data_IF_699482101810
#
_entry.id   IF_699482101810
#
_cell.length_a   1.000
_cell.length_b   1.000
_cell.length_c   1.000
_cell.angle_alpha   90.00
_cell.angle_beta   90.00
_cell.angle_gamma   90.00
#
_symmetry.space_group_name_H-M   'P 1'
#
loop_
_entity.id
_entity.type
_entity.pdbx_description
1 polymer ?
#
# COMPACT_ATOMS: atom_id res chain seq x y z
N UNK A 1 -16.37 0.10 28.99
CA UNK A 1 -15.60 -0.22 27.50
C UNK A 1 -15.17 1.10 27.39
N UNK A 2 -13.99 0.94 26.14
CA UNK A 2 -13.71 2.28 25.46
C UNK A 2 -14.07 2.16 23.90
N UNK A 3 -14.23 3.00 23.16
CA UNK A 3 -15.05 2.46 22.33
C UNK A 3 -13.53 3.18 20.87
N UNK A 4 -13.36 1.88 19.56
CA UNK A 4 -12.24 2.27 19.44
C UNK A 4 -12.61 2.72 17.22
N UNK A 5 -11.78 3.53 17.15
CA UNK A 5 -12.61 3.76 15.49
C UNK A 5 -11.54 3.71 14.78
N UNK A 6 -11.29 3.34 13.41
CA UNK A 6 -10.73 3.08 12.17
C UNK A 6 -10.95 4.54 11.22
N UNK A 7 -10.31 5.25 11.07
CA UNK A 7 -10.71 6.35 10.35
C UNK A 7 -9.60 6.42 9.03
N UNK A 8 -10.24 7.13 8.01
CA UNK A 8 -9.33 7.05 6.31
C UNK A 8 -10.33 7.93 6.25
N UNK A 9 -9.62 8.81 4.93
CA UNK A 9 -10.17 9.62 4.16
C UNK A 9 -9.04 9.92 2.85
N UNK A 10 -9.47 9.82 1.67
CA UNK A 10 -8.74 9.71 0.51
C UNK A 10 -9.31 10.08 -0.89
N UNK A 11 -8.91 10.34 -1.97
CA UNK A 11 -9.42 10.55 -3.18
C UNK A 11 -8.50 9.55 -4.19
N UNK A 12 -9.15 8.89 -5.17
CA UNK A 12 -8.37 8.46 -5.99
C UNK A 12 -9.22 9.07 -7.34
N UNK A 13 -8.50 9.23 -8.89
CA UNK A 13 -8.78 9.50 -9.97
C UNK A 13 -9.08 8.29 -10.34
N UNK A 14 -10.63 8.00 -11.32
CA UNK A 14 -10.71 6.81 -11.59
C UNK A 14 -11.56 7.12 -13.24
N UNK A 15 -11.94 6.34 -13.88
CA UNK A 15 -12.27 6.04 -15.23
C UNK A 15 -13.79 6.00 -14.80
N UNK A 16 -14.41 6.24 -15.56
CA UNK A 16 -15.71 6.20 -15.92
C UNK A 16 -16.45 4.61 -15.50
N UNK A 17 -15.59 3.76 -16.13
CA UNK A 17 -16.13 2.13 -15.78
C UNK A 17 -15.71 1.67 -14.71
N UNK A 18 -14.93 2.03 -13.90
CA UNK A 18 -14.07 1.90 -12.67
C UNK A 18 -14.82 2.52 -11.44
N UNK A 19 -15.71 3.39 -11.69
CA UNK A 19 -16.38 4.61 -10.85
C UNK A 19 -17.64 3.75 -11.10
N UNK A 20 -18.22 3.01 -12.30
CA UNK A 20 -19.71 2.45 -12.49
C UNK A 20 -19.31 1.17 -11.63
N UNK A 21 -18.02 0.08 -11.66
CA UNK A 21 -17.67 -1.01 -10.77
C UNK A 21 -17.70 -0.61 -9.27
N UNK A 22 -17.15 0.47 -8.77
CA UNK A 22 -17.32 0.47 -7.50
C UNK A 22 -18.66 1.29 -6.91
N UNK A 23 -19.68 1.65 -7.85
CA UNK A 23 -21.07 1.29 -7.15
C UNK A 23 -21.59 0.26 -7.20
N UNK A 24 -21.20 -0.90 -8.19
CA UNK A 24 -21.77 -1.71 -8.61
C UNK A 24 -21.27 -3.08 -7.15
N UNK A 25 -19.74 -2.44 -6.35
CA UNK A 25 -19.98 -2.92 -5.79
C UNK A 25 -20.04 -2.76 -4.38
N UNK A 26 -20.74 -1.19 -3.97
CA UNK A 26 -21.46 -0.70 -2.64
C UNK A 26 -23.13 -1.52 -2.79
N UNK A 27 -23.48 -1.99 -4.17
CA UNK A 27 -24.86 -2.36 -4.67
C UNK A 27 -24.63 -4.22 -4.09
N UNK A 28 -23.94 -4.39 -4.08
CA UNK A 28 -23.12 -5.59 -3.80
C UNK A 28 -23.44 -5.97 -1.94
N UNK A 29 -22.48 -4.91 -1.93
CA UNK A 29 -22.63 -4.94 -0.13
C UNK A 29 -24.22 -4.92 0.15
N UNK A 30 -25.10 -3.69 -0.25
CA UNK A 30 -26.60 -3.75 -0.06
C UNK A 30 -26.88 -4.65 -0.01
N UNK A 31 -26.65 -6.03 -1.30
CA UNK A 31 -27.59 -6.80 -1.09
C UNK A 31 -27.21 -8.12 -0.07
N UNK A 32 -25.80 -7.92 -0.06
CA UNK A 32 -25.31 -9.15 0.84
C UNK A 32 -26.54 -8.92 2.12
N UNK A 33 -26.52 -7.43 2.89
CA UNK A 33 -27.23 -6.81 4.45
C UNK A 33 -28.62 -7.02 4.00
N UNK A 34 -28.88 -7.40 2.99
CA UNK A 34 -30.78 -7.48 2.88
C UNK A 34 -31.08 -9.03 3.80
N UNK A 35 -30.01 -9.91 3.76
CA UNK A 35 -30.32 -11.25 4.39
C UNK A 35 -31.27 -11.98 3.82
N UNK A 36 -31.41 -12.16 2.45
CA UNK A 36 -32.32 -12.54 1.45
C UNK A 36 -32.07 -14.43 1.66
N UNK A 37 -32.90 -14.93 0.77
CA UNK A 37 -32.35 -16.34 0.90
C UNK A 37 -31.93 -16.63 -0.70
N UNK A 38 -31.17 -18.13 -1.11
CA UNK A 38 -30.00 -18.15 -1.97
C UNK A 38 -30.78 -17.58 -3.35
N UNK A 39 -31.82 -17.52 -3.42
CA UNK A 39 -32.80 -17.44 -4.36
C UNK A 39 -32.82 -16.17 -4.68
N UNK A 40 -33.47 -15.37 -3.86
CA UNK A 40 -32.48 -14.19 -3.88
C UNK A 40 -31.55 -13.22 -4.45
N UNK A 41 -30.71 -13.65 -3.06
CA UNK A 41 -28.82 -13.14 -4.23
C UNK A 41 -28.77 -13.77 -4.82
N UNK A 42 -29.21 -14.56 -5.43
CA UNK A 42 -28.76 -15.47 -6.81
C UNK A 42 -28.96 -14.16 -7.87
N UNK A 43 -30.55 -13.87 -8.16
CA UNK A 43 -31.13 -12.76 -8.21
C UNK A 43 -30.28 -11.06 -8.24
N UNK A 44 -29.69 -11.18 -7.12
CA UNK A 44 -29.08 -10.29 -6.76
C UNK A 44 -27.84 -9.41 -7.44
N UNK A 45 -27.16 -11.07 -7.51
CA UNK A 45 -26.07 -11.41 -8.34
C UNK A 45 -25.87 -11.22 -9.22
N UNK A 46 -26.98 -11.74 -10.12
CA UNK A 46 -27.20 -11.85 -11.67
C UNK A 46 -27.86 -9.49 -12.31
N UNK A 47 -28.09 -9.47 -10.85
CA UNK A 47 -28.31 -7.98 -11.41
C UNK A 47 -27.05 -7.15 -11.67
N UNK A 48 -25.83 -7.32 -10.74
CA UNK A 48 -24.84 -6.07 -11.18
C UNK A 48 -24.04 -6.80 -12.45
N UNK A 49 -24.28 -7.23 -13.53
CA UNK A 49 -24.32 -7.28 -14.62
C UNK A 49 -22.70 -7.53 -14.95
N UNK A 50 -22.54 -8.11 -16.27
CA UNK A 50 -21.57 -8.61 -16.77
C UNK A 50 -19.79 -8.45 -16.34
N UNK A 51 -19.77 -7.08 -16.41
CA UNK A 51 -18.81 -6.49 -15.75
C UNK A 51 -18.42 -6.89 -14.37
N UNK A 52 -19.31 -6.54 -13.36
CA UNK A 52 -18.68 -6.92 -12.30
C UNK A 52 -18.61 -8.48 -12.10
N UNK A 53 -19.45 -9.39 -13.02
CA UNK A 53 -19.00 -10.74 -12.54
C UNK A 53 -17.40 -11.18 -13.38
N UNK A 54 -17.22 -10.66 -14.05
CA UNK A 54 -16.04 -10.88 -14.70
C UNK A 54 -14.68 -10.06 -14.12
N UNK A 55 -15.32 -9.47 -12.92
CA UNK A 55 -14.00 -9.13 -11.86
C UNK A 55 -14.26 -10.59 -10.40
N UNK A 56 -15.41 -10.50 -10.30
CA UNK A 56 -16.13 -11.18 -9.46
C UNK A 56 -16.88 -12.59 -9.90
N UNK A 57 -16.34 -13.70 -10.70
CA UNK A 57 -17.00 -14.92 -11.22
C UNK A 57 -17.65 -15.49 -9.80
N UNK A 58 -18.77 -15.69 -10.18
CA UNK A 58 -19.64 -16.61 -9.58
C UNK A 58 -18.75 -17.79 -9.30
N UNK A 59 -18.71 -17.93 -7.37
CA UNK A 59 -18.06 -19.11 -6.87
C UNK A 59 -18.96 -19.70 -5.85
N UNK A 60 -18.78 -20.84 -5.77
CA UNK A 60 -19.65 -21.85 -4.56
C UNK A 60 -21.37 -21.77 -4.33
N UNK A 61 -21.94 -21.75 -3.16
CA UNK A 61 -23.45 -21.82 -2.77
C UNK A 61 -23.95 -20.61 -2.90
N UNK A 62 -23.44 -19.08 -2.24
CA UNK A 62 -23.32 -17.99 -2.46
C UNK A 62 -22.61 -17.35 -3.48
N UNK A 63 -23.34 -17.20 -4.67
CA UNK A 63 -22.54 -16.67 -6.02
C UNK A 63 -21.45 -15.34 -5.79
N UNK A 64 -21.72 -14.69 -4.67
CA UNK A 64 -20.56 -14.23 -3.81
C UNK A 64 -19.58 -14.50 -3.35
N UNK A 65 -19.26 -15.42 -3.19
CA UNK A 65 -17.67 -16.10 -2.17
C UNK A 65 -16.32 -15.54 -2.99
N UNK A 66 -16.15 -15.09 -4.25
CA UNK A 66 -15.36 -14.41 -4.66
C UNK A 66 -15.16 -12.94 -4.10
N UNK A 67 -16.52 -12.46 -4.11
CA UNK A 67 -16.33 -11.08 -3.80
C UNK A 67 -16.28 -10.88 -2.02
N UNK A 68 -16.89 -12.16 -1.58
CA UNK A 68 -16.55 -11.87 -0.21
C UNK A 68 -14.91 -12.49 0.42
N UNK A 69 -14.28 -12.68 -0.36
CA UNK A 69 -12.98 -13.27 -0.06
C UNK A 69 -12.34 -11.62 0.40
N UNK A 70 -13.06 -10.59 -0.27
CA UNK A 70 -12.23 -8.94 0.12
C UNK A 70 -12.53 -9.08 1.75
N UNK A 71 -13.60 -9.60 2.55
CA UNK A 71 -13.94 -9.34 3.96
C UNK A 71 -13.49 -10.95 4.75
N UNK A 72 -12.97 -10.30 5.71
CA UNK A 72 -12.23 -11.14 6.81
C UNK A 72 -13.78 -12.21 7.53
N UNK A 73 -14.84 -11.59 7.75
CA UNK A 73 -15.94 -11.87 7.88
C UNK A 73 -17.28 -12.01 7.01
N UNK A 74 -17.17 -12.92 6.28
CA UNK A 74 -18.29 -13.32 5.47
C UNK A 74 -20.18 -12.75 6.02
N UNK A 75 -19.91 -12.88 7.28
CA UNK A 75 -21.34 -13.17 7.18
C UNK A 75 -21.64 -10.93 7.55
N UNK A 76 -20.64 -10.08 8.01
CA UNK A 76 -20.50 -8.53 7.67
C UNK A 76 -19.73 -8.10 6.93
N UNK A 77 -20.20 -8.40 5.46
CA UNK A 77 -19.24 -8.20 4.53
C UNK A 77 -19.26 -6.39 4.29
N UNK A 78 -19.18 -5.59 5.45
CA UNK A 78 -19.12 -4.14 5.29
C UNK A 78 -17.73 -3.34 4.80
N UNK A 79 -17.75 -2.59 4.02
CA UNK A 79 -16.29 -1.74 3.88
C UNK A 79 -16.87 -0.62 4.85
N UNK A 80 -17.01 -0.89 5.63
CA UNK A 80 -17.17 0.35 6.29
C UNK A 80 -16.61 2.02 6.27
N UNK A 81 -17.05 2.50 4.72
CA UNK A 81 -16.27 3.59 4.09
C UNK A 81 -17.48 3.55 3.10
N UNK A 82 -17.91 5.94 3.19
CA UNK A 82 -18.72 5.88 2.27
C UNK A 82 -17.83 6.24 0.79
N UNK A 83 -18.24 6.03 -0.38
CA UNK A 83 -17.48 6.25 -2.05
C UNK A 83 -18.64 7.45 -2.70
N UNK A 84 -18.16 8.43 -2.45
CA UNK A 84 -18.78 9.49 -3.17
C UNK A 84 -18.31 9.46 -4.99
N UNK A 85 -18.37 9.80 -5.71
CA UNK A 85 -18.37 9.95 -7.17
C UNK A 85 -18.36 10.87 -7.80
N UNK A 86 -17.78 12.10 -8.06
CA UNK A 86 -18.14 12.46 -9.08
C UNK A 86 -18.76 12.57 -10.28
N UNK A 87 -19.16 13.50 -11.69
CA UNK A 87 -19.20 13.19 -12.76
C UNK A 87 -18.15 13.39 -13.28
N UNK A 88 -17.71 12.84 -14.48
CA UNK A 88 -16.48 12.48 -15.26
C UNK A 88 -16.26 14.06 -15.31
N UNK A 89 -14.96 14.54 -16.17
CA UNK A 89 -14.39 15.66 -15.96
C UNK A 89 -14.64 15.68 -17.47
N UNK A 90 -13.94 16.68 -18.21
CA UNK A 90 -13.35 17.10 -19.56
C UNK A 90 -12.94 15.46 -20.37
N UNK A 91 -11.72 15.36 -19.45
CA UNK A 91 -11.16 14.00 -20.06
C UNK A 91 -12.08 12.64 -19.86
N UNK A 92 -12.98 12.38 -19.61
CA UNK A 92 -14.03 11.17 -19.23
C UNK A 92 -13.12 10.50 -17.74
N UNK A 93 -12.54 11.17 -16.73
CA UNK A 93 -12.41 10.47 -15.40
C UNK A 93 -13.63 11.05 -14.36
N UNK A 94 -13.17 10.17 -13.79
CA UNK A 94 -14.37 10.72 -11.98
C UNK A 94 -13.68 10.11 -10.96
N UNK A 95 -13.76 11.70 -10.08
CA UNK A 95 -12.90 11.60 -8.80
C UNK A 95 -14.03 10.68 -7.62
N UNK A 96 -13.33 9.47 -7.52
CA UNK A 96 -13.89 8.76 -6.02
C UNK A 96 -12.79 9.02 -4.61
N UNK A 97 -14.19 9.38 -3.84
CA UNK A 97 -13.57 10.03 -2.46
C UNK A 97 -14.05 9.20 -2.05
N UNK A 98 -13.23 8.44 -0.67
CA UNK A 98 -13.64 7.73 -0.07
C UNK A 98 -13.07 7.67 1.51
N UNK A 99 -14.18 7.13 2.59
CA UNK A 99 -14.20 8.56 3.74
C UNK A 99 -15.20 7.29 4.76
N UNK A 100 -14.91 7.60 6.12
CA UNK A 100 -15.34 6.83 7.18
C UNK A 100 -14.93 6.41 8.22
N UNK A 101 -15.34 6.03 9.38
CA UNK A 101 -14.81 6.39 10.47
C UNK A 101 -14.90 4.65 11.56
N UNK A 102 -15.06 3.81 10.69
CA UNK A 102 -15.16 2.09 11.04
C UNK A 102 -14.62 1.49 9.89
N UNK A 103 -13.28 2.32 9.06
CA UNK A 103 -13.04 2.12 7.76
C UNK A 103 -12.37 0.35 7.66
N UNK A 104 -13.27 0.20 6.85
CA UNK A 104 -12.37 -1.60 6.22
C UNK A 104 -11.39 -1.31 5.44
N UNK A 105 -10.29 -1.39 6.44
CA UNK A 105 -8.73 -1.01 5.11
C UNK A 105 -8.54 -2.02 4.56
N UNK A 106 -8.50 -3.32 5.23
CA UNK A 106 -8.00 -4.46 4.19
C UNK A 106 -9.32 -4.47 2.44
N UNK A 107 -10.39 -4.68 3.37
CA UNK A 107 -11.05 -5.26 2.08
C UNK A 107 -11.48 -3.84 1.38
N UNK A 108 -11.55 -2.38 1.65
CA UNK A 108 -11.31 -1.45 0.40
C UNK A 108 -9.83 -1.55 -0.64
N UNK A 109 -8.74 -2.00 0.39
CA UNK A 109 -7.56 -1.94 -0.57
C UNK A 109 -7.79 -2.89 -1.37
N UNK A 110 -8.55 -4.66 -1.10
CA UNK A 110 -8.94 -5.66 -2.19
C UNK A 110 -9.24 -4.67 -3.26
N UNK A 111 -10.30 -4.07 -3.41
CA UNK A 111 -11.67 -3.63 -3.95
C UNK A 111 -10.82 -2.94 -4.91
N UNK A 112 -10.23 -1.59 -4.20
CA UNK A 112 -9.03 -0.86 -5.21
C UNK A 112 -8.09 -1.65 -6.28
N UNK A 113 -7.94 -2.59 -5.68
CA UNK A 113 -6.90 -3.13 -6.77
C UNK A 113 -7.28 -3.83 -7.85
N UNK A 114 -8.88 -4.54 -7.40
CA UNK A 114 -9.17 -5.55 -8.39
C UNK A 114 -9.83 -4.69 -9.54
N UNK A 115 -10.51 -2.86 -9.17
CA UNK A 115 -11.35 -2.72 -9.55
C UNK A 115 -10.81 -1.49 -10.33
N UNK A 116 -9.62 -0.65 -9.80
CA UNK A 116 -9.36 0.72 -10.02
C UNK A 116 -7.94 0.53 -10.46
N UNK A 117 -7.68 -0.37 -11.22
CA UNK A 117 -6.43 -0.22 -12.25
C UNK A 117 -5.84 0.70 -12.75
N UNK A 118 -6.85 2.02 -13.47
CA UNK A 118 -5.60 3.22 -13.31
C UNK A 118 -4.85 4.04 -12.80
N UNK A 119 -5.78 3.49 -11.38
CA UNK A 119 -5.37 4.75 -10.12
C UNK A 119 -3.48 3.53 -9.82
N UNK A 120 -3.30 2.53 -10.55
CA UNK A 120 -2.47 1.90 -9.35
C UNK A 120 -1.01 1.97 -10.07
N UNK A 121 0.43 2.27 -9.17
CA UNK A 121 0.13 2.25 -7.99
C UNK A 121 -0.23 3.16 -7.20
N UNK A 122 -1.12 2.76 -6.32
CA UNK A 122 -1.51 4.08 -5.23
C UNK A 122 -1.44 3.63 -3.79
N UNK A 123 -1.76 4.11 -3.02
CA UNK A 123 -2.17 4.17 -1.32
C UNK A 123 -3.32 4.78 -0.73
N UNK A 124 -3.32 4.42 0.13
CA UNK A 124 -4.15 5.74 1.66
C UNK A 124 -3.21 5.65 2.98
N UNK A 125 -3.64 6.71 3.42
CA UNK A 125 -3.22 6.02 5.23
C UNK A 125 -4.35 6.16 6.42
N UNK A 126 -4.28 5.56 6.71
CA UNK A 126 -5.75 5.74 8.29
C UNK A 126 -5.02 5.69 9.42
N UNK A 127 -6.12 6.21 10.30
CA UNK A 127 -5.52 6.48 11.83
C UNK A 127 -6.73 4.75 13.00
N UNK A 128 -5.96 5.05 13.86
CA UNK A 128 -6.89 4.15 15.03
C UNK A 128 -6.93 5.21 16.10
N UNK A 129 -8.14 5.63 16.68
CA UNK A 129 -8.07 6.05 17.50
C UNK A 129 -8.73 5.36 18.76
N UNK A 130 -8.69 6.04 20.29
CA UNK A 130 -9.83 5.56 21.17
C UNK A 130 -10.63 7.36 21.98
N UNK A 131 -12.14 6.45 21.95
CA UNK A 131 -12.65 7.72 22.87
C UNK A 131 -11.70 8.30 24.51
N UNK A 132 -11.16 7.33 24.95
CA UNK A 132 -10.43 7.04 25.95
C UNK A 132 -8.66 7.02 25.62
N UNK A 133 -7.96 8.17 26.36
CA UNK A 133 -6.57 7.81 26.85
C UNK A 133 -5.37 6.60 27.23
N UNK A 134 -5.44 5.79 26.54
CA UNK A 134 -5.36 4.09 26.93
C UNK A 134 -3.59 3.94 26.23
N UNK A 135 -2.75 3.39 26.88
CA UNK A 135 -1.65 3.16 26.25
C UNK A 135 -2.05 1.92 24.97
N UNK A 136 -1.67 1.90 23.78
CA UNK A 136 -1.66 1.43 22.65
C UNK A 136 -2.90 1.53 21.57
N UNK A 137 -3.91 2.26 22.24
CA UNK A 137 -4.96 2.51 21.37
C UNK A 137 -5.15 3.47 20.31
N UNK A 138 -4.13 3.99 20.29
CA UNK A 138 -3.52 5.44 19.33
C UNK A 138 -2.40 5.19 18.39
N UNK A 139 -2.43 4.95 16.68
CA UNK A 139 -1.71 4.30 15.74
C UNK A 139 -2.58 4.92 14.54
N UNK A 140 -2.24 3.74 13.99
CA UNK A 140 -2.20 4.47 12.31
C UNK A 140 -1.39 3.54 11.06
N UNK A 141 -1.52 4.13 10.57
CA UNK A 141 -0.81 3.27 8.53
C UNK A 141 -0.98 4.09 8.11
N UNK A 142 -0.45 3.22 6.67
CA UNK A 142 -0.88 3.23 5.56
C UNK A 142 -0.70 1.47 4.46
N UNK A 143 -1.89 1.67 3.62
CA UNK A 143 -1.39 0.17 2.89
C UNK A 143 -0.86 1.23 1.37
N UNK A 144 0.03 0.73 0.83
CA UNK A 144 0.42 0.68 -0.89
C UNK A 144 -0.23 -0.58 -1.64
N UNK A 145 -0.91 0.05 -2.75
CA UNK A 145 -1.59 -0.96 -3.47
C UNK A 145 -0.74 -0.98 -4.45
N UNK A 146 -0.27 -2.44 -5.29
CA UNK A 146 0.16 -2.17 -6.72
C UNK A 146 -0.71 -3.32 -7.26
N UNK A 147 -0.20 -3.83 -8.47
CA UNK A 147 -0.88 -5.29 -9.44
C UNK A 147 -0.42 -6.31 -8.78
N UNK A 148 0.90 -6.61 -7.85
CA UNK A 148 1.81 -7.88 -7.59
C UNK A 148 0.72 -8.44 -6.32
N UNK A 149 0.26 -6.82 -5.32
CA UNK A 149 -0.14 -7.35 -3.87
C UNK A 149 -0.16 -5.94 -3.07
N UNK A 150 -0.97 -6.06 -1.71
CA UNK A 150 -1.17 -5.08 -0.76
C UNK A 150 0.05 -4.84 -0.45
N UNK A 151 0.44 -4.16 0.43
CA UNK A 151 1.79 -3.75 1.60
C UNK A 151 1.08 -3.18 2.52
N UNK A 152 0.78 -3.39 3.80
CA UNK A 152 0.62 -3.08 5.02
C UNK A 152 1.62 -2.43 6.03
N UNK A 153 1.65 -0.83 6.50
CA UNK A 153 2.51 -0.05 7.46
C UNK A 153 1.37 0.30 8.45
N UNK A 154 2.04 -0.34 9.90
CA UNK A 154 1.69 0.61 10.81
C UNK A 154 2.38 1.86 11.47
N UNK A 155 1.76 2.75 12.31
CA UNK A 155 2.92 3.66 13.10
C UNK A 155 3.54 2.95 13.89
N UNK A 156 3.16 1.86 14.60
CA UNK A 156 3.87 0.84 15.58
C UNK A 156 5.38 0.29 14.92
N UNK A 157 5.09 -0.50 13.53
CA UNK A 157 6.26 -0.86 13.25
C UNK A 157 7.38 -0.06 12.65
N UNK A 158 6.51 1.18 12.32
CA UNK A 158 7.49 2.06 12.32
C UNK A 158 8.53 2.94 13.51
N UNK A 159 7.89 2.86 14.36
CA UNK A 159 8.31 3.22 15.59
C UNK A 159 9.59 2.13 16.01
N UNK A 160 8.72 0.90 16.13
CA UNK A 160 10.03 -0.45 16.52
C UNK A 160 10.99 -0.43 16.02
N UNK A 161 10.70 -0.27 14.71
CA UNK A 161 11.92 -0.10 13.25
C UNK A 161 12.80 0.81 13.88
N UNK A 162 12.27 2.10 14.30
CA UNK A 162 13.58 3.40 14.77
C UNK A 162 13.99 3.22 16.27
N UNK A 163 13.24 2.39 17.01
CA UNK A 163 13.93 2.28 18.20
C UNK A 163 14.73 1.55 18.79
N UNK A 164 14.34 0.22 17.47
CA UNK A 164 15.66 -0.79 17.39
C UNK A 164 17.15 -0.59 16.41
N UNK A 165 16.62 0.75 15.68
CA UNK A 165 17.51 1.16 14.93
C UNK A 165 18.11 1.91 16.20
N UNK A 166 17.70 2.74 16.82
CA UNK A 166 18.56 3.69 17.98
C UNK A 166 19.14 2.91 18.89
N UNK A 167 18.91 2.28 18.94
CA UNK A 167 19.54 1.05 20.16
C UNK A 167 20.66 -0.41 19.70
N UNK A 168 20.36 0.27 18.25
CA UNK A 168 21.98 -0.69 17.80
C UNK A 168 23.15 -0.06 17.49
N UNK A 169 23.85 1.52 18.26
CA UNK A 169 24.55 1.57 18.27
C UNK A 169 24.95 3.32 18.89
N UNK A 170 25.28 3.89 20.09
CA UNK A 170 25.57 5.11 20.70
C UNK A 170 26.33 6.07 20.27
N UNK A 171 27.40 5.78 19.09
CA UNK A 171 28.50 5.75 19.02
C UNK A 171 27.95 7.33 17.98
N UNK A 172 28.63 8.48 18.11
CA UNK A 172 27.56 10.19 17.59
C UNK A 172 28.34 10.15 15.90
N UNK A 173 28.20 8.79 15.15
CA UNK A 173 28.32 9.02 13.46
C UNK A 173 27.35 8.19 13.34
N UNK A 174 26.54 7.43 13.99
CA UNK A 174 26.30 5.81 13.64
C UNK A 174 24.70 6.35 12.70
N UNK A 175 24.88 7.52 12.13
CA UNK A 175 23.56 7.50 11.38
C UNK A 175 24.31 7.67 9.88
N UNK A 176 25.75 7.61 9.58
CA UNK A 176 26.42 7.33 8.20
C UNK A 176 26.23 5.87 8.10
N UNK A 177 25.69 5.05 6.96
CA UNK A 177 25.78 4.07 6.03
C UNK A 177 24.74 3.08 6.79
N UNK A 178 24.40 3.49 7.76
CA UNK A 178 23.31 2.46 8.88
C UNK A 178 22.42 1.37 7.93
N UNK A 179 21.97 1.63 6.49
CA UNK A 179 21.36 1.10 5.80
C UNK A 179 22.68 0.55 4.53
N UNK A 180 23.77 0.40 4.91
CA UNK A 180 24.48 0.29 4.03
C UNK A 180 25.41 1.43 3.27
N UNK A 181 26.58 1.40 2.50
CA UNK A 181 27.26 1.98 1.76
C UNK A 181 27.04 1.56 -0.03
N UNK A 182 26.98 2.27 -0.43
CA UNK A 182 27.26 1.93 -1.97
C UNK A 182 28.75 2.70 -2.70
N UNK A 183 29.79 2.12 -3.50
CA UNK A 183 30.54 2.38 -3.64
C UNK A 183 29.90 3.58 -5.22
N UNK A 184 30.77 4.74 -4.83
CA UNK A 184 29.80 5.79 -5.85
C UNK A 184 31.03 6.33 -6.71
N UNK A 185 31.19 6.32 -8.31
CA UNK A 185 32.07 7.17 -9.12
C UNK A 185 31.62 8.16 -10.27
N UNK A 186 32.29 8.84 -10.66
CA UNK A 186 31.63 9.85 -12.18
C UNK A 186 32.07 9.08 -13.17
N UNK A 187 31.14 9.24 -13.96
CA UNK A 187 31.52 8.55 -15.88
C UNK A 187 32.00 9.99 -16.35
N UNK A 188 32.11 9.04 -17.85
CA UNK A 188 33.11 10.56 -18.65
C UNK A 188 32.40 12.26 -18.33
N UNK A 189 31.28 11.97 -18.35
CA UNK A 189 30.24 13.11 -19.01
C UNK A 189 29.73 13.65 -17.30
N UNK A 190 30.37 13.48 -16.18
CA UNK A 190 29.76 13.76 -14.86
C UNK A 190 29.00 13.09 -14.46
N UNK A 191 28.28 12.04 -14.70
CA UNK A 191 27.07 11.49 -13.72
C UNK A 191 27.53 10.60 -12.83
N UNK A 192 26.29 10.29 -11.57
CA UNK A 192 27.07 9.53 -10.75
C UNK A 192 27.01 7.95 -10.95
N UNK A 193 27.48 7.06 -11.39
CA UNK A 193 27.76 5.51 -11.53
C UNK A 193 28.05 4.75 -10.32
N UNK A 194 27.83 4.10 -10.01
CA UNK A 194 27.39 3.16 -8.79
C UNK A 194 27.64 1.32 -8.86
N UNK A 195 28.93 1.11 -8.05
CA UNK A 195 29.73 -0.05 -8.38
C UNK A 195 28.63 -1.20 -7.80
N UNK A 196 28.68 -2.32 -9.02
CA UNK A 196 28.02 -3.64 -8.89
C UNK A 196 28.91 -4.70 -8.97
N UNK A 197 29.46 -6.07 -7.80
CA UNK A 197 29.75 -6.89 -7.71
C UNK A 197 30.09 -7.96 -9.16
N UNK A 198 28.55 -7.89 -9.89
CA UNK A 198 28.95 -8.77 -11.05
C UNK A 198 28.55 -7.98 -12.18
N UNK A 199 28.77 -6.63 -12.64
CA UNK A 199 28.44 -5.59 -13.68
C UNK A 199 29.28 -4.44 -13.49
N UNK A 200 29.82 -4.12 -12.68
CA UNK A 200 31.13 -3.26 -12.35
C UNK A 200 29.85 -1.80 -12.17
N UNK A 201 30.81 -0.61 -12.46
CA UNK A 201 29.85 0.64 -12.79
C UNK A 201 28.61 0.71 -13.13
N UNK A 202 27.72 0.99 -12.48
CA UNK A 202 25.92 1.60 -13.16
C UNK A 202 25.20 1.94 -12.34
N UNK A 203 23.88 1.85 -12.35
CA UNK A 203 22.51 2.87 -12.18
C UNK A 203 22.69 2.38 -10.57
N UNK A 204 21.91 2.87 -9.87
CA UNK A 204 21.56 3.13 -8.37
C UNK A 204 20.82 1.62 -7.89
N UNK A 205 19.89 1.25 -8.84
CA UNK A 205 19.12 0.69 -8.24
C UNK A 205 19.97 -0.88 -8.48
N UNK A 206 20.77 -0.87 -9.46
CA UNK A 206 21.53 -2.39 -9.54
C UNK A 206 23.03 -2.06 -8.83
N UNK A 207 23.11 -1.35 -7.99
CA UNK A 207 24.39 -1.13 -6.79
C UNK A 207 24.43 -2.05 -5.87
N UNK A 208 25.91 -2.79 -5.64
CA UNK A 208 25.63 -3.79 -4.53
C UNK A 208 26.22 -2.93 -2.67
N UNK A 209 25.22 -3.28 -2.36
CA UNK A 209 25.13 -2.44 -0.89
C UNK A 209 26.14 -3.25 -0.09
N UNK A 210 27.12 -2.61 0.74
CA UNK A 210 28.16 -3.11 1.41
C UNK A 210 27.65 -2.59 3.15
N UNK A 211 27.59 -3.50 4.32
CA UNK A 211 28.07 -3.40 5.22
C UNK A 211 28.88 -2.32 5.70
N UNK A 212 28.54 -0.92 6.79
CA UNK A 212 30.01 -1.11 7.51
C UNK A 212 31.55 -1.25 7.83
N UNK A 213 31.54 -2.27 7.94
CA UNK A 213 32.25 -3.67 8.26
C UNK A 213 33.21 -3.80 6.48
N UNK A 214 32.34 -4.17 5.58
CA UNK A 214 32.56 -4.53 4.48
C UNK A 214 33.60 -3.10 3.78
N UNK A 215 32.58 -2.23 4.04
CA UNK A 215 33.78 -0.58 3.38
C UNK A 215 34.71 -0.30 3.94
N UNK A 216 34.46 -0.64 5.25
CA UNK A 216 35.51 -0.48 6.24
C UNK A 216 36.92 -1.32 5.71
N UNK A 217 36.75 -2.65 5.61
CA UNK A 217 37.95 -3.46 4.86
C UNK A 217 38.25 -3.05 3.25
N UNK A 218 37.30 -2.64 2.65
CA UNK A 218 37.36 -2.35 1.03
C UNK A 218 37.94 -0.53 1.12
N UNK A 219 39.23 -0.59 1.17
CA UNK A 219 39.80 0.79 0.89
C UNK A 219 40.00 0.75 -0.48
N UNK A 220 39.32 1.41 -1.19
CA UNK A 220 39.23 1.86 -2.94
C UNK A 220 40.42 2.48 -3.17
N UNK A 221 41.79 1.67 -3.42
CA UNK A 221 43.08 2.04 -3.73
C UNK A 221 43.21 2.44 -4.87
N UNK A 222 43.56 3.65 -5.17
CA UNK A 222 44.31 4.77 -6.66
C UNK A 222 43.11 5.24 -7.38
N UNK A 223 43.39 6.47 -7.79
CA UNK A 223 44.06 7.80 -9.10
C UNK A 223 42.90 7.65 -9.84
N UNK A 224 42.45 9.37 -9.62
CA UNK A 224 42.24 9.74 -10.46
C UNK A 224 40.58 10.23 -11.69
N UNK A 225 39.42 9.83 -10.68
CA UNK A 225 38.47 10.39 -10.27
C UNK A 225 37.37 9.87 -9.45
N UNK A 226 37.50 9.74 -8.22
CA UNK A 226 37.55 9.23 -7.15
C UNK A 226 36.02 8.32 -6.61
N UNK A 227 35.79 7.20 -7.16
CA UNK A 227 34.74 6.52 -6.09
C UNK A 227 35.07 6.63 -4.88
N UNK A 228 33.97 7.30 -4.00
CA UNK A 228 33.43 7.67 -3.01
C UNK A 228 32.42 6.71 -2.31
N UNK A 229 33.08 6.35 -0.74
CA UNK A 229 31.55 5.34 -0.38
C UNK A 229 30.78 6.60 0.11
N UNK A 230 29.09 6.41 -0.61
CA UNK A 230 27.89 6.89 0.24
C UNK A 230 26.83 6.16 1.07
N UNK A 231 26.90 6.79 2.00
CA UNK A 231 26.09 6.02 2.81
C UNK A 231 24.47 6.43 2.08
N UNK A 232 24.43 5.23 2.32
CA UNK A 232 22.41 4.97 1.98
C UNK A 232 21.45 5.68 2.34
N UNK A 233 20.53 6.46 2.50
CA UNK A 233 19.69 7.04 3.09
C UNK A 233 18.60 5.98 4.02
N UNK A 234 17.96 6.48 4.38
CA UNK A 234 17.18 5.64 5.15
C UNK A 234 16.09 4.78 4.22
N UNK A 235 15.85 3.47 4.01
CA UNK A 235 14.94 3.10 3.09
C UNK A 235 13.24 4.18 3.62
N UNK A 236 12.61 4.45 2.81
CA UNK A 236 11.25 4.41 3.17
C UNK A 236 10.60 2.94 3.53
N UNK A 237 10.59 2.51 4.75
CA UNK A 237 9.90 1.76 4.95
C UNK A 237 8.87 0.76 3.95
N UNK A 238 9.23 -0.44 3.35
CA UNK A 238 8.94 -1.14 2.42
C UNK A 238 7.85 -2.14 3.05
#
# INVERSE_FOLDING_TARGET
MANTYTKAAFTLTVTIEEAAMLRAAEQAVDILDTNGDDADLALGYDSLGTRFHSLFPPKGASRFENFLALFDDWHFPYLDCRIDITEPDGSGNCRATFSGDQFGIGPVAGLIQIVCKSALPCGFAWIADCDKLRPGEFGGGCVIITEAGLTFHSTQDILDHAARSNAAKPDAHAHEGRYGFVLASRDQDGHATFWNNDDGFGTLASATVFSEAEARAHDPVIANDEPEWLALPAPLAA
#
